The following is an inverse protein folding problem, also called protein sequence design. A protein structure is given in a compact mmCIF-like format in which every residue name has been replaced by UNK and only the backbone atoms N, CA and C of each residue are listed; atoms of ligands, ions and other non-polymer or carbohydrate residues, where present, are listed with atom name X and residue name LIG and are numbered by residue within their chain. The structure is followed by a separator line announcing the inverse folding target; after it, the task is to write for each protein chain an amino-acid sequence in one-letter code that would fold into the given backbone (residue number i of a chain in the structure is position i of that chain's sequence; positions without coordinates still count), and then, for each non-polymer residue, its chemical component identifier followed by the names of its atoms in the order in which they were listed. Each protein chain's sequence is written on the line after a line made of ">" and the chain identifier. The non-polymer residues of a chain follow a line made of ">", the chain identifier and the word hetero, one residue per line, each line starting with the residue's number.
data_IF_004634742385
#
_entry.id   IF_004634742385
#
_cell.length_a   1.000
_cell.length_b   1.000
_cell.length_c   1.000
_cell.angle_alpha   90.00
_cell.angle_beta   90.00
_cell.angle_gamma   90.00
#
_symmetry.space_group_name_H-M   'P 1'
#
loop_
_entity.id
_entity.type
_entity.pdbx_description
1 polymer ?
#
# COMPACT_ATOMS: atom_id res chain seq x y z
N UNK A 1 -2.47 -31.00 19.11
CA UNK A 1 -2.00 -29.91 20.24
C UNK A 1 -2.00 -28.19 19.71
N UNK A 2 -2.71 -27.96 20.88
CA UNK A 2 -2.77 -25.71 20.80
C UNK A 2 -1.60 -25.25 21.64
N UNK A 3 -1.11 -24.37 20.94
CA UNK A 3 0.10 -23.18 21.96
C UNK A 3 -0.26 -22.22 21.77
N UNK A 4 -0.53 -21.45 22.33
CA UNK A 4 -0.48 -20.14 23.03
C UNK A 4 0.54 -19.59 23.16
N UNK A 5 1.41 -18.55 23.65
CA UNK A 5 1.92 -17.43 24.01
C UNK A 5 2.14 -16.31 24.09
N UNK A 6 1.48 -15.99 25.15
CA UNK A 6 1.01 -14.22 25.69
C UNK A 6 2.63 -13.70 26.47
N UNK A 7 2.59 -12.05 26.03
CA UNK A 7 2.85 -11.42 27.30
C UNK A 7 3.24 -11.20 28.47
N UNK A 8 2.05 -11.91 28.58
CA UNK A 8 1.37 -12.16 29.77
C UNK A 8 1.37 -13.18 31.19
N UNK A 9 0.83 -13.30 32.66
CA UNK A 9 0.91 -13.90 33.66
C UNK A 9 0.98 -15.21 32.34
N UNK A 10 1.50 -16.48 32.77
CA UNK A 10 0.87 -17.67 32.36
C UNK A 10 -0.51 -18.25 32.43
N UNK A 11 -1.07 -18.15 33.54
CA UNK A 11 -2.63 -18.16 34.04
C UNK A 11 -3.59 -17.52 33.22
N UNK A 12 -3.05 -16.41 32.16
CA UNK A 12 -4.01 -15.72 31.06
C UNK A 12 -4.27 -16.27 30.13
N UNK A 13 -2.96 -17.32 29.79
CA UNK A 13 -2.76 -18.05 28.00
C UNK A 13 -4.27 -19.38 28.76
N UNK A 14 -4.33 -19.48 29.41
CA UNK A 14 -5.40 -20.48 29.57
C UNK A 14 -6.92 -20.94 29.33
N UNK A 15 -6.83 -19.32 29.55
CA UNK A 15 -8.88 -19.36 29.22
C UNK A 15 -8.50 -18.66 27.47
N UNK A 16 -7.50 -18.50 26.93
CA UNK A 16 -7.66 -18.48 25.19
C UNK A 16 -7.50 -19.63 24.84
N UNK A 17 -6.15 -20.48 24.91
CA UNK A 17 -6.08 -21.87 24.94
C UNK A 17 -7.55 -22.77 24.71
N UNK A 18 -8.24 -22.43 26.09
CA UNK A 18 -9.32 -23.39 26.33
C UNK A 18 -10.50 -22.58 25.17
N UNK A 19 -10.68 -21.72 24.69
CA UNK A 19 -11.43 -21.06 23.75
C UNK A 19 -10.75 -21.57 22.32
N UNK A 20 -9.70 -21.73 22.19
CA UNK A 20 -9.10 -21.63 20.60
C UNK A 20 -9.53 -23.43 20.41
N UNK A 21 -9.63 -24.35 21.72
CA UNK A 21 -10.00 -25.55 21.90
C UNK A 21 -11.50 -25.69 21.30
N UNK A 22 -12.17 -25.24 22.07
CA UNK A 22 -13.49 -24.96 21.80
C UNK A 22 -13.81 -24.87 20.88
N UNK A 23 -13.68 -23.84 20.48
CA UNK A 23 -13.52 -23.03 18.59
C UNK A 23 -13.49 -24.62 17.85
N UNK A 24 -12.47 -25.57 17.46
CA UNK A 24 -12.22 -26.29 16.68
C UNK A 24 -13.06 -27.14 17.18
N UNK A 25 -13.38 -27.72 18.56
CA UNK A 25 -14.30 -28.71 18.47
C UNK A 25 -15.68 -28.49 18.43
N UNK A 26 -16.16 -27.23 18.47
CA UNK A 26 -17.70 -26.78 17.56
C UNK A 26 -18.06 -26.94 15.94
N UNK A 27 -16.51 -26.65 15.43
CA UNK A 27 -16.53 -26.71 14.19
C UNK A 27 -16.19 -28.16 13.56
N UNK A 28 -16.12 -29.11 14.05
CA UNK A 28 -15.47 -30.36 13.76
C UNK A 28 -17.02 -30.97 12.77
N UNK A 29 -18.22 -30.42 13.19
CA UNK A 29 -19.06 -30.60 12.04
C UNK A 29 -19.61 -29.45 11.03
N UNK A 30 -19.02 -28.89 11.03
CA UNK A 30 -19.07 -27.82 10.07
C UNK A 30 -19.33 -28.49 8.40
N UNK A 31 -20.15 -28.19 7.45
CA UNK A 31 -20.15 -28.10 6.09
C UNK A 31 -18.65 -27.26 5.66
N UNK A 32 -18.34 -28.13 4.53
CA UNK A 32 -17.32 -27.32 3.86
C UNK A 32 -17.99 -26.37 3.23
N UNK A 33 -17.38 -25.25 3.25
CA UNK A 33 -17.77 -24.11 2.30
C UNK A 33 -17.15 -24.35 0.85
N UNK A 34 -18.25 -24.90 0.30
CA UNK A 34 -18.21 -25.37 -1.40
C UNK A 34 -17.60 -23.33 -2.14
N UNK A 35 -16.58 -23.63 -2.58
CA UNK A 35 -16.33 -21.83 -3.44
C UNK A 35 -15.51 -22.33 -4.31
N UNK A 36 -15.75 -22.34 -5.65
CA UNK A 36 -15.28 -22.29 -6.88
C UNK A 36 -14.41 -21.23 -6.61
N UNK A 37 -12.72 -21.68 -6.95
CA UNK A 37 -11.41 -21.33 -7.49
C UNK A 37 -11.53 -20.11 -8.19
N UNK A 38 -11.16 -18.92 -8.10
CA UNK A 38 -10.93 -18.16 -9.15
C UNK A 38 -9.67 -18.93 -10.58
N UNK A 39 -10.54 -19.24 -11.72
CA UNK A 39 -9.59 -19.96 -12.40
C UNK A 39 -8.06 -19.20 -12.84
N UNK A 40 -6.82 -20.17 -12.03
CA UNK A 40 -5.31 -20.06 -12.30
C UNK A 40 -5.11 -19.59 -10.87
N UNK A 41 -6.16 -19.09 -10.04
CA UNK A 41 -5.65 -18.90 -8.43
C UNK A 41 -5.55 -20.43 -7.47
N UNK A 42 -4.04 -20.45 -7.57
CA UNK A 42 -3.96 -21.53 -6.45
C UNK A 42 -3.52 -20.81 -4.94
N UNK A 43 -4.87 -21.33 -4.07
CA UNK A 43 -3.67 -20.86 -2.44
C UNK A 43 -2.68 -21.42 -2.23
N UNK A 44 -2.22 -22.33 -2.47
CA UNK A 44 -1.44 -23.20 -1.74
C UNK A 44 -0.06 -22.93 -2.85
N UNK A 45 0.49 -22.67 -3.76
CA UNK A 45 1.27 -22.08 -4.68
C UNK A 45 1.80 -20.67 -4.42
N UNK A 46 2.70 -21.03 -3.73
CA UNK A 46 3.65 -19.52 -3.18
C UNK A 46 4.09 -18.75 -4.10
N UNK A 47 3.37 -18.04 -4.92
CA UNK A 47 3.45 -17.62 -6.33
C UNK A 47 3.93 -16.13 -6.05
N UNK A 48 5.41 -15.54 -5.90
CA UNK A 48 5.75 -14.08 -5.96
C UNK A 48 5.07 -13.10 -7.28
N UNK A 49 4.52 -12.38 -6.72
CA UNK A 49 3.68 -11.22 -7.88
C UNK A 49 4.94 -10.77 -8.11
N UNK A 50 5.34 -10.68 -9.97
CA UNK A 50 6.37 -10.24 -10.43
C UNK A 50 5.07 -8.69 -10.50
N UNK A 51 5.94 -7.86 -10.14
CA UNK A 51 5.52 -6.43 -10.56
C UNK A 51 6.83 -5.79 -11.10
N UNK A 52 6.32 -4.74 -12.57
CA UNK A 52 7.75 -3.94 -13.48
C UNK A 52 8.28 -2.97 -12.31
N UNK A 53 9.33 -2.88 -12.54
CA UNK A 53 10.48 -1.88 -11.33
C UNK A 53 10.08 -0.75 -11.93
N UNK A 54 9.59 0.54 -10.95
CA UNK A 54 9.66 1.83 -12.17
C UNK A 54 10.54 2.96 -10.81
N UNK A 55 11.42 3.34 -11.75
CA UNK A 55 12.80 3.28 -11.06
C UNK A 55 13.59 2.45 -9.59
N UNK A 56 13.53 2.41 -8.74
CA UNK A 56 13.96 1.73 -7.22
C UNK A 56 12.67 0.90 -7.19
N UNK A 57 11.23 1.23 -7.34
CA UNK A 57 10.12 0.45 -6.65
C UNK A 57 9.48 -0.66 -7.48
N UNK A 58 8.93 -1.30 -6.61
CA UNK A 58 8.73 -2.72 -7.24
C UNK A 58 9.73 -3.56 -7.79
N UNK A 59 9.63 -4.47 -8.88
CA UNK A 59 10.01 -5.90 -8.71
C UNK A 59 10.93 -6.52 -7.79
N UNK A 60 12.08 -6.80 -7.99
CA UNK A 60 12.73 -6.60 -6.59
C UNK A 60 13.56 -6.67 -5.95
N UNK A 61 13.58 -4.72 -6.10
CA UNK A 61 13.84 -3.71 -5.51
C UNK A 61 13.28 -3.90 -3.60
N UNK A 62 13.56 -3.57 -2.82
CA UNK A 62 13.20 -3.36 -1.29
C UNK A 62 12.23 -2.72 -1.34
N UNK A 63 11.25 -3.22 -0.32
CA UNK A 63 10.26 -1.65 -0.14
C UNK A 63 10.48 -0.61 0.32
N UNK A 64 9.28 0.08 -0.15
CA UNK A 64 9.43 1.68 0.01
C UNK A 64 8.79 2.49 0.81
N UNK A 65 9.21 2.78 1.73
CA UNK A 65 7.83 4.02 2.70
C UNK A 65 7.75 5.20 2.56
N UNK A 66 6.09 5.91 2.38
CA UNK A 66 6.10 7.29 1.71
C UNK A 66 5.69 7.42 3.77
N UNK A 67 5.85 8.65 3.91
CA UNK A 67 5.15 9.44 5.06
C UNK A 67 4.64 10.15 4.55
N UNK A 68 3.30 10.33 5.20
CA UNK A 68 2.15 11.06 4.78
C UNK A 68 2.29 12.47 5.82
N UNK A 69 2.83 13.29 5.38
CA UNK A 69 2.85 14.78 6.30
C UNK A 69 2.11 16.38 5.56
N UNK A 70 0.80 15.79 4.82
CA UNK A 70 0.35 16.68 4.45
C UNK A 70 -0.27 17.97 5.42
N UNK A 71 -0.32 17.58 6.87
CA UNK A 71 -0.42 18.45 7.78
C UNK A 71 0.59 19.58 8.31
N UNK A 72 1.61 19.47 7.78
CA UNK A 72 2.70 20.16 7.94
C UNK A 72 3.57 19.43 9.51
N UNK A 73 3.39 18.37 9.50
CA UNK A 73 4.30 17.82 10.81
C UNK A 73 6.06 17.67 9.74
N UNK A 74 6.88 18.20 10.18
CA UNK A 74 8.31 17.85 9.18
C UNK A 74 9.37 17.59 10.28
N UNK A 75 8.95 16.87 11.09
CA UNK A 75 9.99 16.33 12.05
C UNK A 75 10.57 15.06 12.09
N UNK A 76 11.42 14.80 11.93
CA UNK A 76 12.12 13.15 11.54
C UNK A 76 12.71 13.03 11.98
N UNK A 77 13.03 11.66 12.74
CA UNK A 77 13.78 11.17 12.96
C UNK A 77 15.00 10.35 12.15
N UNK A 78 15.98 11.01 12.12
CA UNK A 78 17.27 10.37 10.63
C UNK A 78 17.64 9.43 11.05
N UNK A 79 17.70 8.57 12.02
CA UNK A 79 17.82 7.13 12.26
C UNK A 79 16.33 6.05 11.27
N UNK A 80 15.51 6.54 10.62
CA UNK A 80 14.44 5.81 10.55
C UNK A 80 13.81 6.63 9.35
N UNK A 81 14.47 7.19 8.46
CA UNK A 81 13.94 7.94 7.31
C UNK A 81 13.19 7.52 5.96
N UNK A 82 12.04 8.07 6.01
CA UNK A 82 11.17 7.89 4.48
C UNK A 82 11.42 7.79 3.85
N UNK A 83 11.83 6.64 2.45
CA UNK A 83 11.61 6.88 1.12
C UNK A 83 11.33 8.26 0.35
N UNK A 84 10.07 8.60 0.71
CA UNK A 84 9.26 9.38 0.32
C UNK A 84 8.37 10.22 1.35
N UNK A 85 8.14 11.32 1.11
CA UNK A 85 7.33 12.38 2.05
C UNK A 85 6.49 12.79 1.32
N UNK A 86 5.15 12.74 1.21
CA UNK A 86 3.90 12.99 0.87
C UNK A 86 3.50 14.48 1.66
N UNK A 87 3.62 15.26 0.61
CA UNK A 87 3.49 16.91 1.42
C UNK A 87 2.38 17.32 0.97
N UNK A 88 1.09 16.91 0.07
CA UNK A 88 0.38 17.55 -0.53
C UNK A 88 0.06 19.03 -0.96
N UNK A 89 -0.09 20.05 -0.73
CA UNK A 89 -0.27 20.94 -1.52
C UNK A 89 0.68 22.09 -0.81
N UNK A 90 1.37 21.63 -0.08
CA UNK A 90 2.06 22.17 0.67
C UNK A 90 3.60 22.15 0.20
N UNK A 91 4.52 23.21 -0.49
CA UNK A 91 5.67 23.38 -0.50
C UNK A 91 6.77 24.04 0.02
N UNK A 92 7.01 23.42 1.06
CA UNK A 92 7.55 24.01 1.98
C UNK A 92 9.25 24.27 1.58
N UNK A 93 9.80 25.34 1.39
CA UNK A 93 10.39 26.30 0.83
C UNK A 93 11.92 25.55 1.58
N UNK A 94 11.93 25.31 2.50
CA UNK A 94 12.90 24.51 3.77
C UNK A 94 13.08 23.29 3.73
N UNK A 95 12.92 22.29 3.19
CA UNK A 95 12.88 20.80 3.13
C UNK A 95 14.80 20.77 2.46
N UNK A 96 15.19 19.82 2.95
CA UNK A 96 16.67 19.52 2.27
C UNK A 96 16.33 19.10 1.12
N UNK A 97 17.10 19.11 -0.08
CA UNK A 97 16.78 18.62 -1.43
C UNK A 97 17.02 17.01 -1.55
N UNK A 98 17.62 16.58 -0.29
CA UNK A 98 17.72 15.24 -0.18
C UNK A 98 16.49 14.59 0.31
N UNK A 99 15.21 14.82 0.14
CA UNK A 99 13.90 14.54 0.03
C UNK A 99 13.45 14.45 -0.79
N UNK A 100 13.00 13.08 -1.28
CA UNK A 100 12.16 12.67 -2.48
C UNK A 100 10.51 13.22 -1.93
N UNK A 101 10.09 13.88 -2.34
CA UNK A 101 8.67 14.39 -2.29
C UNK A 101 7.41 14.05 -3.09
N UNK A 102 6.09 14.13 -2.70
CA UNK A 102 4.90 13.94 -3.31
C UNK A 102 4.57 14.80 -3.38
N UNK A 103 3.79 15.34 -4.49
CA UNK A 103 2.88 16.88 -4.33
C UNK A 103 2.09 16.55 -5.26
N UNK A 104 0.39 17.18 -4.92
CA UNK A 104 -1.03 17.13 -5.40
C UNK A 104 -0.52 17.62 -6.79
N UNK A 105 -0.41 16.93 -7.76
CA UNK A 105 -0.54 16.82 -9.07
C UNK A 105 -0.66 18.49 -9.18
N UNK A 106 -1.94 19.19 -8.92
CA UNK A 106 -2.33 20.77 -9.41
C UNK A 106 -1.14 21.60 -9.19
N UNK A 107 -0.65 21.44 -7.74
CA UNK A 107 0.55 21.83 -7.49
C UNK A 107 1.86 22.05 -7.43
N UNK A 108 1.57 20.60 -8.51
CA UNK A 108 3.46 20.00 -8.77
C UNK A 108 3.92 20.96 -9.63
N UNK A 109 5.26 21.40 -9.77
CA UNK A 109 5.99 21.85 -10.21
C UNK A 109 7.55 21.12 -10.63
N UNK A 110 7.93 20.82 -11.49
CA UNK A 110 8.91 19.92 -12.00
C UNK A 110 10.12 20.23 -11.66
N UNK A 111 10.48 19.28 -10.49
CA UNK A 111 12.16 19.53 -9.73
C UNK A 111 12.26 18.20 -9.94
N UNK A 112 14.11 17.74 -9.26
CA UNK A 112 14.78 16.76 -9.45
C UNK A 112 14.00 15.58 -8.77
N UNK A 113 13.36 16.40 -7.26
CA UNK A 113 13.13 15.48 -6.10
C UNK A 113 12.11 15.19 -6.06
N UNK A 114 10.97 15.80 -6.39
CA UNK A 114 9.37 16.16 -6.47
C UNK A 114 9.08 15.63 -7.58
N UNK A 115 7.69 14.73 -6.94
CA UNK A 115 6.79 13.96 -8.09
C UNK A 115 5.53 13.93 -7.75
N UNK A 116 5.20 14.10 -9.23
CA UNK A 116 3.11 14.22 -9.30
C UNK A 116 2.66 13.34 -8.28
N UNK A 117 1.69 13.67 -7.66
CA UNK A 117 0.74 12.75 -7.11
C UNK A 117 -0.69 13.24 -7.04
N UNK A 118 -1.31 11.98 -7.95
CA UNK A 118 -2.69 11.88 -8.09
C UNK A 118 -3.62 11.63 -7.76
N UNK A 119 -4.74 11.58 -7.57
CA UNK A 119 -6.25 10.78 -7.28
C UNK A 119 -6.84 10.32 -8.63
N UNK A 120 -7.92 9.24 -8.75
CA UNK A 120 -8.08 8.61 -9.49
C UNK A 120 -8.95 9.55 -10.89
N UNK A 121 -9.52 10.67 -10.17
CA UNK A 121 -10.57 11.46 -11.48
C UNK A 121 -9.76 12.13 -12.16
N UNK A 122 -7.79 12.31 -11.55
CA UNK A 122 -7.01 12.85 -12.01
C UNK A 122 -6.32 12.04 -13.44
N UNK A 123 -6.32 10.93 -13.38
CA UNK A 123 -5.80 9.89 -14.19
C UNK A 123 -5.41 10.31 -15.49
N UNK A 124 -6.50 10.65 -16.38
CA UNK A 124 -6.35 11.08 -17.49
C UNK A 124 -5.65 11.93 -17.59
N UNK A 125 -5.21 13.19 -16.89
CA UNK A 125 -4.17 13.93 -16.82
C UNK A 125 -2.85 13.43 -16.62
N UNK A 126 -2.38 12.53 -16.03
CA UNK A 126 -1.28 12.05 -16.18
C UNK A 126 -0.51 12.38 -17.35
N UNK A 127 -0.99 11.91 -18.55
CA UNK A 127 -0.50 11.78 -19.41
C UNK A 127 0.56 13.12 -20.01
N UNK A 128 0.02 13.97 -19.24
CA UNK A 128 0.18 15.83 -19.81
C UNK A 128 1.74 16.25 -18.94
N UNK A 129 1.82 15.41 -17.60
CA UNK A 129 2.90 15.45 -16.99
C UNK A 129 4.40 14.83 -17.57
N UNK A 130 5.11 15.89 -18.07
CA UNK A 130 6.53 14.89 -17.98
C UNK A 130 7.29 14.54 -16.35
N UNK A 131 7.13 13.38 -16.11
CA UNK A 131 8.00 12.93 -14.89
C UNK A 131 8.72 11.65 -14.81
N UNK A 132 9.77 11.38 -14.44
CA UNK A 132 10.27 10.01 -14.45
C UNK A 132 9.41 9.24 -13.39
N UNK A 133 8.90 9.68 -12.58
CA UNK A 133 7.92 8.88 -11.29
C UNK A 133 6.75 9.65 -11.63
N UNK A 134 5.92 9.04 -11.57
CA UNK A 134 4.36 9.43 -10.95
C UNK A 134 3.68 8.81 -10.19
N UNK A 135 2.98 9.40 -8.75
CA UNK A 135 2.17 8.21 -8.16
C UNK A 135 0.38 8.50 -8.29
N UNK A 136 -0.48 7.41 -8.23
CA UNK A 136 -1.51 7.53 -8.44
C UNK A 136 -2.24 7.07 -7.20
N UNK A 137 -3.06 7.51 -6.36
CA UNK A 137 -4.11 6.90 -5.07
C UNK A 137 -5.26 6.98 -5.88
N UNK A 138 -5.61 5.09 -5.66
CA UNK A 138 -6.73 4.67 -5.76
C UNK A 138 -7.33 4.04 -5.09
N UNK A 139 -8.67 3.47 -4.92
CA UNK A 139 -9.43 2.49 -4.15
C UNK A 139 -9.59 0.85 -5.08
N UNK A 140 -9.85 0.05 -4.28
CA UNK A 140 -10.83 -0.41 -4.99
C UNK A 140 -12.27 -0.42 -5.96
N UNK A 141 -12.62 0.06 -5.90
CA UNK A 141 -13.96 1.01 -6.61
C UNK A 141 -12.99 1.58 -8.10
N UNK A 142 -12.29 2.01 -7.65
CA UNK A 142 -11.50 3.27 -8.97
C UNK A 142 -10.68 2.32 -10.00
N UNK A 143 -10.66 0.72 -9.61
CA UNK A 143 -9.77 -0.17 -11.08
C UNK A 143 -10.73 -0.68 -11.76
N UNK A 144 -11.32 0.51 -12.81
CA UNK A 144 -12.18 -0.03 -13.87
C UNK A 144 -11.25 -0.11 -15.00
N UNK A 145 -12.10 -0.76 -15.95
CA UNK A 145 -10.79 -1.13 -17.00
C UNK A 145 -10.38 0.09 -17.61
N UNK A 146 -11.32 1.57 -17.69
CA UNK A 146 -10.34 2.76 -18.21
C UNK A 146 -9.15 2.92 -17.29
N UNK A 147 -8.96 2.94 -16.16
CA UNK A 147 -8.32 3.03 -15.19
C UNK A 147 -6.87 2.80 -15.36
N UNK A 148 -7.06 1.27 -15.88
CA UNK A 148 -6.28 -0.08 -16.13
C UNK A 148 -6.00 0.11 -17.19
N UNK A 149 -6.31 0.76 -18.27
CA UNK A 149 -5.70 0.92 -19.54
C UNK A 149 -4.96 2.15 -19.47
N UNK A 150 -5.00 3.43 -19.20
CA UNK A 150 -4.03 4.12 -18.57
C UNK A 150 -2.66 3.66 -18.17
N UNK A 151 -3.08 2.98 -16.79
CA UNK A 151 -1.68 2.62 -15.82
C UNK A 151 -0.82 1.86 -17.16
N UNK A 152 -1.76 0.42 -17.87
CA UNK A 152 -0.81 -0.24 -18.43
C UNK A 152 -0.07 0.59 -19.66
N UNK A 153 -0.91 2.03 -20.33
CA UNK A 153 0.07 2.77 -20.88
C UNK A 153 1.33 3.44 -20.93
N UNK A 154 1.30 3.72 -19.31
CA UNK A 154 1.96 4.80 -18.51
C UNK A 154 2.73 3.98 -17.45
N UNK A 155 4.30 4.03 -18.11
CA UNK A 155 5.28 3.25 -17.41
C UNK A 155 5.91 3.86 -16.17
N UNK A 156 5.57 5.24 -15.69
CA UNK A 156 6.66 5.58 -15.10
C UNK A 156 5.77 6.03 -13.88
N UNK A 157 3.87 5.25 -13.91
CA UNK A 157 3.17 5.66 -12.89
C UNK A 157 3.31 4.07 -11.60
N UNK A 158 3.38 4.62 -10.40
CA UNK A 158 3.44 4.06 -9.47
C UNK A 158 2.16 3.89 -8.63
N UNK A 159 0.78 2.67 -8.33
CA UNK A 159 0.06 2.91 -7.37
C UNK A 159 0.02 2.84 -6.20
N UNK A 160 -0.38 4.02 -5.43
CA UNK A 160 -0.80 3.45 -3.85
C UNK A 160 -2.28 3.22 -3.99
N UNK A 161 -2.65 1.75 -3.48
CA UNK A 161 -3.78 1.53 -3.38
C UNK A 161 -4.43 1.84 -1.78
N UNK A 162 -5.22 2.29 -1.45
CA UNK A 162 -6.01 2.67 -0.36
C UNK A 162 -7.06 2.12 -0.16
N UNK A 163 -7.65 1.63 1.19
CA UNK A 163 -8.57 1.43 1.96
C UNK A 163 -9.34 2.14 2.70
N UNK A 164 -10.63 2.58 3.04
CA UNK A 164 -10.81 3.23 3.79
C UNK A 164 -11.72 2.36 4.87
N UNK A 165 -11.56 1.24 4.64
CA UNK A 165 -12.47 0.27 5.93
C UNK A 165 -11.33 -0.35 6.56
N UNK A 166 -11.43 -0.12 7.91
CA UNK A 166 -10.70 -0.63 8.86
C UNK A 166 -10.38 -2.43 8.81
N UNK A 167 -11.15 -3.37 8.15
CA UNK A 167 -11.44 -4.25 7.87
C UNK A 167 -11.17 -4.85 6.42
N UNK A 168 -10.76 -3.65 5.85
CA UNK A 168 -10.62 -3.93 4.55
C UNK A 168 -9.48 -5.03 3.45
N UNK A 169 -8.53 -5.77 4.82
CA UNK A 169 -7.41 -6.76 4.41
C UNK A 169 -7.70 -7.77 4.75
N UNK A 170 -9.12 -8.32 4.48
CA UNK A 170 -9.23 -9.61 5.27
C UNK A 170 -10.16 -10.24 4.01
#
# INVERSE_FOLDING_TARGET
>A
TVRVSLTEDPEAEMPVAQKLVNYIQERQGHQPIVGELAPGYDPIACLKRKTRGVEKIGSDFLPVVISDRAQGDFEFNYEAMPDFIYIGQENPENLPDTFRLLVDAQFWKPRPNAFPYFIASEAEEMKNYESPLKFIRLTYPDLTDDILEILRKDKTVVVVLSTHRRNGLG
#
